data_IF_740485353049
#
_entry.id   IF_740485353049
#
_cell.length_a   1.000
_cell.length_b   1.000
_cell.length_c   1.000
_cell.angle_alpha   90.00
_cell.angle_beta   90.00
_cell.angle_gamma   90.00
#
_symmetry.space_group_name_H-M   'P 1'
#
loop_
_entity.id
_entity.type
_entity.pdbx_description
1 polymer ?
#
# COMPACT_ATOMS: atom_id res chain seq x y z
N UNK A 1 -7.99 -20.09 -4.81
CA UNK A 1 -7.67 -20.15 -3.67
C UNK A 1 -7.36 -18.76 -3.06
N UNK A 2 -7.41 -18.55 -1.65
CA UNK A 2 -8.04 -17.42 -0.93
C UNK A 2 -5.98 -17.57 -0.61
N UNK A 3 -5.88 -16.10 -0.66
CA UNK A 3 -4.69 -15.74 -0.04
C UNK A 3 -5.01 -15.35 1.29
N UNK A 4 -3.76 -15.37 2.04
CA UNK A 4 -4.20 -14.75 3.38
C UNK A 4 -2.77 -13.44 3.74
N UNK A 5 -3.17 -12.62 4.62
CA UNK A 5 -1.86 -11.63 4.90
C UNK A 5 -1.36 -12.39 5.76
N UNK A 6 0.23 -12.17 5.60
CA UNK A 6 1.41 -12.41 6.34
C UNK A 6 1.50 -12.14 7.82
N UNK A 7 2.19 -12.18 9.14
CA UNK A 7 2.05 -11.39 10.39
C UNK A 7 2.50 -10.08 9.92
N UNK A 8 3.89 -10.01 8.76
CA UNK A 8 4.19 -8.41 8.81
C UNK A 8 2.97 -8.08 8.36
N UNK A 9 2.33 -8.12 7.13
CA UNK A 9 1.58 -7.32 6.47
C UNK A 9 0.32 -7.35 7.51
N UNK A 10 -0.16 -7.97 8.26
CA UNK A 10 -1.28 -7.73 9.41
C UNK A 10 -0.63 -6.99 10.24
N UNK A 11 0.56 -6.72 10.52
CA UNK A 11 1.03 -5.80 11.56
C UNK A 11 0.84 -4.57 10.68
N UNK A 12 1.00 -3.96 9.63
CA UNK A 12 1.08 -2.78 8.77
C UNK A 12 -0.35 -2.86 8.84
N UNK A 13 -0.96 -3.58 7.92
CA UNK A 13 -2.87 -2.82 7.54
C UNK A 13 -3.02 -2.77 8.85
N UNK A 14 -3.00 -3.15 10.71
CA UNK A 14 -3.67 -2.89 11.50
C UNK A 14 -3.67 -1.34 11.75
N UNK A 15 -2.46 -0.31 11.21
CA UNK A 15 -1.82 0.81 11.53
C UNK A 15 -2.63 1.45 10.63
N UNK A 16 -3.19 1.37 9.37
CA UNK A 16 -4.20 1.93 8.70
C UNK A 16 -5.54 1.96 9.07
N UNK A 17 -5.71 3.22 8.41
CA UNK A 17 -7.52 3.81 8.67
C UNK A 17 -8.37 2.63 8.26
N UNK A 18 -9.17 2.61 9.14
CA UNK A 18 -10.34 1.05 8.61
C UNK A 18 -10.72 1.14 6.92
N UNK A 19 -11.08 2.30 6.64
CA UNK A 19 -11.38 2.07 5.04
C UNK A 19 -10.31 1.77 4.39
N UNK A 20 -9.17 1.63 4.34
CA UNK A 20 -8.12 1.09 3.87
C UNK A 20 -7.62 -0.32 4.40
N UNK A 21 -8.35 -0.55 5.73
CA UNK A 21 -8.19 -2.03 5.86
C UNK A 21 -8.38 -2.90 5.25
N UNK A 22 -10.23 -2.56 4.81
CA UNK A 22 -11.20 -2.96 4.40
C UNK A 22 -11.31 -3.05 2.62
N UNK A 23 -10.01 -2.11 1.92
CA UNK A 23 -10.43 -1.87 0.80
C UNK A 23 -8.83 -2.81 0.81
N UNK A 24 -7.86 -3.29 1.35
CA UNK A 24 -6.90 -4.17 1.25
C UNK A 24 -7.28 -5.73 1.52
N UNK A 25 -8.69 -5.83 2.54
CA UNK A 25 -8.56 -7.28 2.20
C UNK A 25 -9.61 -7.66 1.01
N UNK A 26 -10.38 -6.37 0.73
CA UNK A 26 -11.26 -7.02 -0.56
C UNK A 26 -10.60 -7.23 -1.75
N UNK A 27 -9.29 -6.73 -1.64
CA UNK A 27 -8.20 -6.37 -2.91
C UNK A 27 -7.87 -7.97 -2.85
N UNK A 28 -7.25 -8.42 -1.53
CA UNK A 28 -6.46 -10.09 -1.21
C UNK A 28 -7.65 -10.60 -1.88
N UNK A 29 -8.86 -10.87 -1.69
CA UNK A 29 -9.82 -11.83 -1.86
C UNK A 29 -10.61 -12.10 -2.81
N UNK A 30 -10.23 -10.73 -4.10
CA UNK A 30 -10.08 -11.07 -5.40
C UNK A 30 -8.99 -10.64 -6.20
N UNK A 31 -7.88 -11.06 -5.84
CA UNK A 31 -6.73 -10.54 -6.62
C UNK A 31 -6.21 -12.24 -7.07
N UNK A 32 -6.03 -12.26 -8.60
CA UNK A 32 -6.05 -13.83 -8.91
C UNK A 32 -4.00 -13.90 -8.19
N UNK A 33 -3.19 -12.89 -8.19
CA UNK A 33 -2.19 -13.19 -7.37
C UNK A 33 -2.32 -12.85 -5.76
N UNK A 34 -1.22 -12.67 -5.19
CA UNK A 34 -0.86 -12.84 -3.77
C UNK A 34 -0.22 -11.33 -3.56
N UNK A 35 -0.61 -11.12 -2.18
CA UNK A 35 -0.21 -9.23 -2.07
C UNK A 35 0.51 -9.39 -0.70
N UNK A 36 1.58 -8.09 -1.07
CA UNK A 36 2.27 -7.91 0.57
C UNK A 36 1.73 -6.22 0.41
N UNK A 37 1.71 -6.28 1.91
CA UNK A 37 1.60 -5.00 2.59
C UNK A 37 3.13 -4.39 3.18
N UNK A 38 3.70 -3.83 2.73
CA UNK A 38 5.09 -3.39 2.94
C UNK A 38 5.12 -1.80 3.97
N UNK A 39 4.07 -1.00 3.81
CA UNK A 39 4.45 0.01 5.01
C UNK A 39 2.37 0.27 5.37
N UNK A 40 2.37 0.58 6.67
CA UNK A 40 1.56 1.40 6.68
C UNK A 40 1.40 2.76 7.40
N UNK A 41 1.54 2.82 8.61
CA UNK A 41 1.96 4.06 9.45
C UNK A 41 3.63 3.91 9.48
N UNK A 42 3.76 5.33 9.16
CA UNK A 42 5.39 5.28 9.49
C UNK A 42 5.95 6.11 10.27
N UNK A 43 6.64 5.89 11.56
CA UNK A 43 7.57 7.39 12.30
C UNK A 43 8.49 8.05 11.84
N UNK A 44 8.50 8.97 12.38
CA UNK A 44 9.82 10.10 12.59
C UNK A 44 10.93 9.44 11.71
N UNK A 45 11.14 8.69 12.07
CA UNK A 45 12.79 7.89 12.05
C UNK A 45 13.10 7.64 10.89
N UNK A 46 11.74 6.28 10.53
CA UNK A 46 11.67 5.43 9.05
C UNK A 46 11.37 6.87 8.15
N UNK A 47 10.34 7.84 8.17
CA UNK A 47 10.42 8.84 7.37
C UNK A 47 11.27 9.48 6.74
N UNK A 48 12.24 9.95 7.99
CA UNK A 48 13.17 11.17 8.00
C UNK A 48 14.65 10.43 6.94
N UNK A 49 14.76 8.68 7.23
CA UNK A 49 15.33 7.86 6.54
C UNK A 49 14.88 7.85 5.21
N UNK A 50 13.75 7.13 5.20
CA UNK A 50 13.09 7.21 3.66
C UNK A 50 13.64 8.84 3.07
N UNK A 51 13.26 9.73 3.31
CA UNK A 51 13.68 10.94 3.15
C UNK A 51 15.00 11.22 2.59
N UNK A 52 16.22 10.87 3.74
CA UNK A 52 17.51 10.78 2.94
C UNK A 52 18.03 9.74 2.21
N UNK A 53 17.02 8.49 2.03
CA UNK A 53 17.82 7.77 1.15
C UNK A 53 17.06 7.71 -0.34
N UNK A 54 15.89 9.03 -0.28
CA UNK A 54 15.75 9.31 -1.87
C UNK A 54 14.46 8.55 -1.89
N UNK A 55 13.95 7.72 -1.19
CA UNK A 55 12.51 6.85 -1.24
C UNK A 55 11.48 7.37 -1.16
N UNK A 56 11.35 8.92 -0.32
CA UNK A 56 10.62 9.36 -0.34
C UNK A 56 10.81 11.21 -0.79
N UNK A 57 9.82 11.90 -0.86
CA UNK A 57 9.95 13.02 -1.37
C UNK A 57 9.46 14.16 -0.05
N UNK A 58 8.65 13.06 0.44
CA UNK A 58 8.26 13.81 1.96
C UNK A 58 9.25 13.72 3.07
N UNK A 59 9.03 14.97 4.07
CA UNK A 59 9.84 15.03 5.22
C UNK A 59 8.59 14.34 5.91
N UNK A 60 8.79 14.45 7.07
CA UNK A 60 8.64 14.30 8.51
C UNK A 60 7.20 15.38 8.83
N UNK A 61 6.23 14.17 8.80
CA UNK A 61 5.10 15.04 9.32
C UNK A 61 4.16 16.11 7.67
N UNK A 62 4.28 15.32 6.48
CA UNK A 62 3.98 15.77 4.84
C UNK A 62 3.72 14.03 4.41
N UNK A 63 3.82 12.98 5.30
CA UNK A 63 3.60 11.76 4.68
C UNK A 63 2.40 11.66 5.18
N UNK A 64 1.16 11.03 4.29
CA UNK A 64 0.05 10.28 4.43
C UNK A 64 0.27 8.78 5.27
N UNK A 65 1.40 8.38 5.36
CA UNK A 65 1.91 7.49 5.94
C UNK A 65 2.12 8.08 7.85
N UNK A 66 2.58 9.23 7.74
CA UNK A 66 2.73 9.20 9.25
C UNK A 66 1.45 10.12 10.18
N UNK A 67 0.46 9.83 9.96
CA UNK A 67 -0.67 9.84 10.72
C UNK A 67 -1.38 8.78 11.41
N UNK A 68 -1.86 9.12 12.64
CA UNK A 68 -2.42 7.35 12.96
C UNK A 68 -3.61 7.75 13.25
N UNK A 69 -4.72 6.85 13.07
CA UNK A 69 -4.37 5.84 11.70
C UNK A 69 -3.78 6.34 10.57
N UNK A 70 -2.99 5.39 9.48
CA UNK A 70 -2.53 6.10 8.52
C UNK A 70 -3.12 5.98 6.96
N UNK A 71 -3.07 7.23 7.18
CA UNK A 71 -4.18 7.39 5.66
C UNK A 71 -3.03 7.10 4.11
N UNK A 72 -2.47 7.00 4.27
CA UNK A 72 -1.84 5.58 3.17
C UNK A 72 -1.77 3.99 3.35
N UNK A 73 -1.16 3.63 2.53
CA UNK A 73 -0.65 2.23 2.44
C UNK A 73 0.65 1.67 0.96
N UNK A 74 1.20 1.30 1.39
CA UNK A 74 1.84 0.63 0.33
C UNK A 74 1.65 -1.01 0.43
N UNK A 75 1.51 -1.51 -0.77
CA UNK A 75 1.25 -2.96 -1.06
C UNK A 75 1.65 -3.40 -2.72
N UNK A 76 2.60 -4.24 -2.49
CA UNK A 76 3.18 -4.78 -3.44
C UNK A 76 2.37 -6.19 -4.63
N UNK A 77 2.50 -6.68 -5.85
CA UNK A 77 1.99 -7.85 -5.40
C UNK A 77 3.13 -8.92 -4.86
N UNK A 78 3.14 -10.23 -5.01
CA UNK A 78 4.04 -11.30 -4.29
C UNK A 78 3.81 -12.17 -5.15
N UNK A 79 4.78 -12.85 -5.42
CA UNK A 79 6.61 -12.21 -4.93
C UNK A 79 6.49 -10.90 -6.13
N UNK A 80 7.23 -10.51 -4.79
CA UNK A 80 8.03 -8.51 -5.41
C UNK A 80 8.66 -9.24 -6.68
N UNK A 81 8.04 -8.44 -8.19
CA UNK A 81 8.79 -8.39 -9.14
C UNK A 81 10.20 -8.37 -8.81
N UNK A 82 11.51 -9.10 -9.57
CA UNK A 82 12.86 -8.87 -9.40
C UNK A 82 12.82 -7.14 -9.62
N UNK A 83 14.14 -6.48 -8.73
CA UNK A 83 14.57 -5.18 -8.99
C UNK A 83 13.43 -4.59 -9.29
N UNK A 84 12.13 -4.56 -8.59
CA UNK A 84 11.08 -3.38 -8.89
C UNK A 84 10.82 -3.17 -10.12
N UNK A 85 10.94 -4.01 -11.44
CA UNK A 85 10.37 -4.36 -12.32
C UNK A 85 9.51 -3.59 -12.58
N UNK A 86 8.92 -1.88 -13.16
CA UNK A 86 7.53 -1.66 -13.19
C UNK A 86 7.21 -1.88 -14.28
N UNK A 87 7.23 -2.59 -15.33
CA UNK A 87 7.11 -3.43 -16.50
C UNK A 87 5.93 -4.26 -15.93
N UNK A 88 6.15 -5.23 -14.99
CA UNK A 88 5.28 -6.13 -14.46
C UNK A 88 3.53 -5.78 -14.60
N UNK A 89 3.32 -6.75 -15.45
CA UNK A 89 1.90 -6.36 -15.06
C UNK A 89 0.93 -6.14 -14.17
N UNK A 90 1.30 -7.06 -12.90
CA UNK A 90 0.59 -7.20 -11.60
C UNK A 90 0.97 -5.57 -10.97
N UNK A 91 1.80 -5.05 -11.14
CA UNK A 91 1.44 -3.34 -10.63
C UNK A 91 0.14 -2.75 -10.94
N UNK A 92 -0.19 -2.60 -12.59
CA UNK A 92 -1.36 -2.37 -12.67
C UNK A 92 -2.55 -2.99 -12.64
N UNK A 93 -2.41 -4.53 -12.71
CA UNK A 93 -3.61 -5.36 -12.11
C UNK A 93 -4.12 -5.04 -10.54
N UNK A 94 -3.03 -4.77 -9.99
CA UNK A 94 -3.29 -4.53 -8.18
C UNK A 94 -3.86 -2.87 -8.76
N UNK A 95 -3.47 -2.22 -9.22
CA UNK A 95 -3.40 -0.77 -8.87
C UNK A 95 -5.04 -0.45 -9.57
N UNK A 96 -5.45 -1.43 -10.32
CA UNK A 96 -6.99 -0.95 -11.10
C UNK A 96 -8.21 -2.00 -9.66
N UNK A 97 -7.53 -2.82 -9.07
CA UNK A 97 -7.97 -3.52 -8.14
C UNK A 97 -8.43 -2.92 -7.16
N UNK A 98 -7.50 -2.09 -6.50
CA UNK A 98 -7.13 -1.10 -5.31
C UNK A 98 -8.43 0.12 -5.95
N UNK A 99 -8.15 0.44 -6.99
CA UNK A 99 -9.34 1.73 -7.29
C UNK A 99 -10.85 1.08 -7.42
N UNK A 100 -11.09 0.16 -8.18
CA UNK A 100 -12.61 -0.59 -8.12
C UNK A 100 -12.53 -0.59 -6.75
N UNK A 101 -11.86 -1.48 -5.68
CA UNK A 101 -12.23 -1.96 -4.21
C UNK A 101 -12.70 -0.82 -3.68
N UNK A 102 -11.67 0.54 -3.83
CA UNK A 102 -12.08 1.61 -3.48
C UNK A 102 -13.23 2.46 -3.48
N UNK A 103 -13.98 2.23 -4.71
CA UNK A 103 -14.83 3.18 -5.08
C UNK A 103 -16.49 1.73 -4.75
N UNK A 104 -16.02 1.17 -4.41
CA UNK A 104 -16.92 -0.39 -4.08
C UNK A 104 -17.21 0.12 -2.67
N UNK A 105 -16.39 0.62 -1.93
CA UNK A 105 -16.46 1.03 -0.59
C UNK A 105 -16.62 2.31 -0.24
N UNK A 106 -17.43 3.33 -1.21
CA UNK A 106 -17.87 4.69 -1.52
C UNK A 106 -16.95 5.75 -1.38
N UNK A 107 -15.62 5.24 -1.33
CA UNK A 107 -14.04 6.83 -1.54
C UNK A 107 -13.32 6.24 -2.77
N UNK A 108 -12.40 7.38 -2.64
CA UNK A 108 -11.27 7.93 -3.63
C UNK A 108 -10.25 7.34 -2.96
N UNK A 109 -9.24 6.84 -3.75
CA UNK A 109 -7.64 6.26 -3.22
C UNK A 109 -7.02 7.04 -4.95
N UNK A 110 -5.64 7.79 -4.40
CA UNK A 110 -4.57 8.25 -5.07
C UNK A 110 -3.73 7.44 -4.92
N UNK A 111 -3.22 7.30 -6.48
CA UNK A 111 -2.59 5.95 -6.66
C UNK A 111 -0.77 6.87 -6.33
N UNK A 112 0.39 6.75 -6.06
CA UNK A 112 1.78 7.20 -6.26
C UNK A 112 1.96 6.95 -7.50
N UNK A 113 1.97 5.74 -8.37
CA UNK A 113 2.15 5.82 -9.74
C UNK A 113 1.81 6.86 -10.43
N UNK A 114 0.37 7.34 -10.79
CA UNK A 114 0.02 8.83 -11.33
C UNK A 114 0.42 9.75 -11.14
N UNK A 115 1.88 10.04 -9.92
CA UNK A 115 2.29 11.82 -9.33
C UNK A 115 2.92 12.11 -10.81
N UNK A 116 3.12 13.31 -11.11
CA UNK A 116 4.25 14.02 -11.86
C UNK A 116 5.18 14.63 -10.94
#
# INVERSE_FOLDING_TARGET
MAYKWGKSSLNNLKSCDKRLQDMANMMLARSDFDLTITCGFRGEQEQNDAFLRGASKARFGQSKHNTMPSQAIDICPYPIPKNWDTNDRRWQEMALNAMWCAGKLGFEITWGGSFK
#
